data_IF_899239363706
#
_entry.id   IF_899239363706
#
_cell.length_a   1.000
_cell.length_b   1.000
_cell.length_c   1.000
_cell.angle_alpha   90.00
_cell.angle_beta   90.00
_cell.angle_gamma   90.00
#
_symmetry.space_group_name_H-M   'P 1'
#
loop_
_entity.id
_entity.type
_entity.pdbx_description
1 polymer ?
#
# COMPACT_ATOMS: atom_id res chain seq x y z
N UNK A 1 -29.78 -8.75 -10.59
CA UNK A 1 -29.40 -9.29 -11.33
C UNK A 1 -27.84 -8.50 -11.66
N UNK A 2 -26.65 -9.24 -10.88
CA UNK A 2 -26.03 -10.29 -10.12
C UNK A 2 -24.95 -10.23 -8.95
N UNK A 3 -25.95 -10.08 -7.57
CA UNK A 3 -25.14 -9.79 -6.35
C UNK A 3 -24.16 -11.03 -6.02
N UNK A 4 -24.61 -12.17 -7.06
CA UNK A 4 -23.87 -13.74 -6.85
C UNK A 4 -22.37 -13.55 -7.52
N UNK A 5 -22.28 -12.68 -8.71
CA UNK A 5 -21.38 -12.90 -9.52
C UNK A 5 -20.10 -12.73 -9.31
N UNK A 6 -20.06 -11.46 -8.23
CA UNK A 6 -19.27 -10.11 -7.67
C UNK A 6 -18.64 -10.57 -6.72
N UNK A 7 -19.72 -11.29 -5.89
CA UNK A 7 -18.77 -11.99 -4.91
C UNK A 7 -17.87 -13.19 -4.69
N UNK A 8 -17.74 -14.14 -6.22
CA UNK A 8 -17.06 -14.86 -6.47
C UNK A 8 -15.22 -14.44 -6.83
N UNK A 9 -15.38 -13.11 -7.44
CA UNK A 9 -14.24 -12.63 -7.79
C UNK A 9 -13.42 -12.09 -6.86
N UNK A 10 -13.95 -12.02 -4.92
CA UNK A 10 -13.16 -11.44 -4.26
C UNK A 10 -13.11 -12.56 -3.38
N UNK A 11 -13.35 -13.61 -4.09
CA UNK A 11 -13.28 -14.58 -2.79
C UNK A 11 -11.87 -15.13 -2.50
N UNK A 12 -11.53 -15.06 -0.87
CA UNK A 12 -10.65 -15.80 -0.52
C UNK A 12 -10.43 -17.27 -0.29
N UNK A 13 -8.99 -17.34 0.00
CA UNK A 13 -9.18 -18.92 -0.03
C UNK A 13 -7.65 -18.78 1.52
N UNK A 14 -7.68 -19.79 2.08
CA UNK A 14 -6.39 -19.92 3.22
C UNK A 14 -5.56 -20.79 2.57
N UNK A 15 -4.00 -20.54 2.43
CA UNK A 15 -3.18 -21.72 1.90
C UNK A 15 -2.39 -21.67 3.17
N UNK A 16 -1.71 -22.78 3.23
CA UNK A 16 -0.72 -23.17 4.25
C UNK A 16 0.84 -23.21 3.02
N UNK A 17 1.64 -22.69 3.50
CA UNK A 17 2.77 -22.87 2.49
C UNK A 17 3.94 -23.45 3.15
N UNK A 18 5.05 -23.63 3.30
CA UNK A 18 6.06 -23.71 4.21
C UNK A 18 7.06 -22.65 5.03
N UNK A 19 5.91 -21.09 4.58
CA UNK A 19 6.21 -19.70 5.40
C UNK A 19 5.46 -20.13 6.36
N UNK A 20 4.09 -20.50 6.39
CA UNK A 20 2.75 -20.42 7.16
C UNK A 20 1.74 -20.20 6.61
N UNK A 21 0.51 -20.23 7.24
CA UNK A 21 -0.46 -19.71 6.89
C UNK A 21 -0.87 -18.20 6.37
N UNK A 22 -1.90 -17.66 4.99
CA UNK A 22 -1.78 -16.89 4.72
C UNK A 22 -2.91 -16.61 3.69
N UNK A 23 -4.13 -15.93 3.64
CA UNK A 23 -5.26 -15.53 3.29
C UNK A 23 -4.92 -14.78 2.02
N UNK A 24 -5.15 -15.79 0.52
CA UNK A 24 -4.72 -15.17 -0.56
C UNK A 24 -6.18 -14.99 -0.79
N UNK A 25 -6.31 -14.12 -2.31
CA UNK A 25 -7.60 -13.62 -3.61
C UNK A 25 -7.16 -15.09 -4.28
N UNK A 26 -8.28 -15.80 -4.44
CA UNK A 26 -8.25 -17.04 -5.44
C UNK A 26 -8.24 -16.17 -7.00
N UNK A 27 -8.32 -14.98 -7.59
CA UNK A 27 -8.29 -14.24 -8.52
C UNK A 27 -7.21 -12.89 -8.26
N UNK A 28 -6.14 -12.92 -8.53
CA UNK A 28 -4.57 -12.47 -8.90
C UNK A 28 -5.17 -10.81 -9.36
N UNK A 29 -6.27 -10.73 -10.49
CA UNK A 29 -6.60 -9.71 -11.42
C UNK A 29 -7.25 -8.87 -9.87
N UNK A 30 -7.89 -9.10 -8.94
CA UNK A 30 -8.67 -8.64 -7.77
C UNK A 30 -7.22 -7.86 -6.86
N UNK A 31 -6.04 -8.27 -6.80
CA UNK A 31 -5.15 -8.12 -5.89
C UNK A 31 -4.87 -6.55 -6.09
N UNK A 32 -5.20 -6.07 -4.58
CA UNK A 32 -4.85 -4.90 -3.75
C UNK A 32 -3.41 -4.82 -4.39
N UNK A 33 -3.27 -3.49 -4.68
CA UNK A 33 -1.65 -3.24 -5.02
C UNK A 33 -0.72 -2.93 -4.04
N UNK A 34 -1.09 -2.81 -2.67
CA UNK A 34 -0.46 -2.43 -1.54
C UNK A 34 -0.19 -4.14 -1.00
N UNK A 35 -0.44 -5.06 -1.78
CA UNK A 35 0.15 -6.56 -0.88
C UNK A 35 0.91 -6.95 -2.17
N UNK A 36 2.29 -7.54 -1.03
CA UNK A 36 3.49 -8.32 -1.81
C UNK A 36 3.42 -10.04 -1.71
N UNK A 37 4.02 -10.29 -3.05
CA UNK A 37 3.98 -11.57 -3.35
C UNK A 37 4.97 -12.30 -2.10
N UNK A 38 4.79 -13.45 -1.56
CA UNK A 38 5.67 -14.21 -0.51
C UNK A 38 6.99 -14.67 -1.45
N UNK A 39 8.01 -14.21 -1.06
CA UNK A 39 9.28 -14.57 -1.73
C UNK A 39 9.66 -16.06 -1.67
N UNK A 40 10.67 -16.35 -2.60
CA UNK A 40 11.21 -17.44 -3.03
C UNK A 40 12.38 -17.62 -1.98
N UNK A 41 12.25 -19.24 -1.25
CA UNK A 41 13.19 -19.24 -0.26
C UNK A 41 14.57 -19.24 -0.72
N UNK A 42 15.41 -19.04 0.14
CA UNK A 42 17.40 -19.52 -0.88
C UNK A 42 17.28 -20.70 -0.29
N UNK A 43 17.45 -21.72 -0.92
CA UNK A 43 17.66 -23.21 -0.96
C UNK A 43 18.93 -23.26 0.76
N UNK A 44 18.76 -24.32 1.26
CA UNK A 44 19.22 -24.50 2.64
C UNK A 44 21.31 -24.70 2.47
N UNK A 45 21.08 -25.52 1.18
CA UNK A 45 22.23 -25.86 0.80
C UNK A 45 22.99 -25.15 -0.14
N UNK A 46 23.03 -23.86 -0.42
CA UNK A 46 23.20 -22.85 -1.16
C UNK A 46 23.68 -21.82 0.26
N UNK A 47 23.57 -21.96 1.60
CA UNK A 47 24.00 -21.17 2.03
C UNK A 47 24.68 -21.86 3.42
N UNK A 48 26.10 -21.42 3.35
CA UNK A 48 26.59 -21.86 4.73
C UNK A 48 26.84 -20.31 5.58
N UNK A 49 26.71 -19.59 5.55
CA UNK A 49 27.06 -18.38 6.25
C UNK A 49 25.59 -17.72 6.77
N UNK A 50 25.49 -17.03 7.53
CA UNK A 50 24.62 -15.74 8.22
C UNK A 50 23.99 -14.70 7.05
N UNK A 51 23.06 -14.60 6.57
CA UNK A 51 23.12 -13.72 5.25
C UNK A 51 23.48 -12.17 6.26
N UNK A 52 22.88 -11.81 7.46
CA UNK A 52 24.00 -10.71 7.94
C UNK A 52 25.08 -10.42 8.95
N UNK A 53 25.15 -11.37 9.48
CA UNK A 53 26.60 -11.14 10.55
C UNK A 53 27.72 -12.32 9.92
N UNK A 54 27.39 -12.89 8.96
CA UNK A 54 28.04 -13.85 8.10
C UNK A 54 29.02 -14.90 9.04
N UNK A 55 28.50 -15.17 9.96
CA UNK A 55 29.26 -16.49 10.77
C UNK A 55 28.51 -17.34 10.27
N UNK A 56 29.58 -18.45 9.66
CA UNK A 56 29.14 -20.08 9.82
C UNK A 56 28.01 -20.61 10.26
N UNK A 57 27.19 -21.62 9.56
CA UNK A 57 26.28 -22.06 10.07
C UNK A 57 27.12 -23.57 10.62
N UNK A 58 26.59 -24.45 11.74
CA UNK A 58 26.95 -25.20 12.38
C UNK A 58 25.97 -26.32 12.49
N UNK A 59 26.14 -27.09 14.06
CA UNK A 59 25.33 -28.23 14.58
C UNK A 59 24.64 -27.36 15.41
N UNK A 60 24.82 -25.76 16.28
CA UNK A 60 24.32 -25.23 17.39
C UNK A 60 23.78 -23.91 16.41
N UNK A 61 24.44 -23.58 15.62
CA UNK A 61 23.62 -22.02 14.71
C UNK A 61 22.98 -22.62 13.82
N UNK A 62 21.57 -22.84 13.80
CA UNK A 62 20.75 -23.44 12.41
C UNK A 62 20.40 -22.48 11.94
N UNK A 63 19.81 -22.74 10.67
CA UNK A 63 19.40 -21.80 9.63
C UNK A 63 17.82 -21.26 9.78
N UNK A 64 17.30 -20.11 9.57
CA UNK A 64 16.34 -19.72 9.45
C UNK A 64 15.91 -18.86 8.72
N UNK A 65 15.07 -18.88 7.76
CA UNK A 65 14.44 -18.01 6.49
C UNK A 65 13.61 -16.83 7.37
N UNK A 66 13.89 -16.01 6.73
CA UNK A 66 13.02 -14.51 6.94
C UNK A 66 12.04 -14.62 5.65
N UNK A 67 10.59 -14.16 6.31
CA UNK A 67 9.26 -14.34 5.80
C UNK A 67 9.30 -13.37 4.67
N UNK A 68 9.27 -12.15 4.60
CA UNK A 68 9.42 -11.29 4.06
C UNK A 68 10.79 -11.19 2.94
N UNK A 69 11.78 -11.50 2.95
CA UNK A 69 12.86 -11.40 2.14
C UNK A 69 13.68 -12.56 1.75
N UNK A 70 12.84 -14.09 1.89
CA UNK A 70 13.38 -15.31 1.69
C UNK A 70 14.86 -15.54 2.19
N UNK A 71 15.11 -14.46 2.50
CA UNK A 71 17.35 -14.99 2.95
C UNK A 71 17.25 -15.75 4.33
N UNK A 72 18.70 -16.40 4.35
CA UNK A 72 18.85 -17.30 5.25
C UNK A 72 19.59 -16.49 6.38
N UNK A 73 19.41 -16.43 7.70
CA UNK A 73 19.79 -15.93 9.56
C UNK A 73 19.99 -16.64 10.35
N UNK A 74 20.68 -16.33 11.43
CA UNK A 74 20.79 -16.87 12.34
C UNK A 74 19.77 -16.41 13.03
N UNK A 75 19.39 -17.48 14.53
CA UNK A 75 18.57 -16.59 15.22
C UNK A 75 18.67 -15.30 15.84
N UNK A 76 19.82 -14.99 16.02
CA UNK A 76 20.09 -13.45 16.56
C UNK A 76 19.98 -12.45 15.93
N UNK A 77 20.35 -12.46 14.12
CA UNK A 77 19.70 -11.65 12.76
C UNK A 77 18.41 -11.75 12.89
N UNK A 78 17.62 -12.79 13.48
CA UNK A 78 16.34 -12.97 12.53
C UNK A 78 15.31 -13.30 14.18
N UNK A 79 15.65 -12.96 15.12
CA UNK A 79 14.87 -13.14 16.70
C UNK A 79 13.73 -12.63 16.62
N UNK A 80 12.82 -11.58 15.59
CA UNK A 80 11.57 -11.03 15.90
C UNK A 80 10.59 -11.83 15.16
N UNK A 81 9.51 -11.89 15.67
CA UNK A 81 8.09 -12.65 15.10
C UNK A 81 7.30 -11.42 14.82
N UNK A 82 6.56 -10.87 13.47
CA UNK A 82 5.55 -9.46 13.42
C UNK A 82 5.29 -9.93 12.57
N UNK A 83 3.97 -9.45 12.51
CA UNK A 83 2.64 -9.22 11.52
C UNK A 83 3.38 -8.61 10.07
N UNK A 84 3.19 -9.44 8.94
CA UNK A 84 3.23 -9.23 7.67
C UNK A 84 1.94 -8.50 7.01
N UNK A 85 1.35 -7.67 7.03
CA UNK A 85 0.56 -7.22 6.38
C UNK A 85 0.09 -7.03 4.79
N UNK A 86 1.32 -6.48 4.15
CA UNK A 86 1.38 -6.38 2.74
C UNK A 86 1.61 -8.22 2.01
N UNK A 87 1.89 -9.33 2.94
CA UNK A 87 2.08 -10.54 2.47
C UNK A 87 1.04 -11.40 3.12
N UNK A 88 0.13 -10.86 3.75
CA UNK A 88 -1.19 -11.88 4.00
C UNK A 88 -1.13 -13.09 4.62
N UNK A 89 -0.36 -13.30 6.04
CA UNK A 89 -0.29 -14.13 6.61
C UNK A 89 -0.85 -13.39 7.64
N UNK A 90 -1.75 -14.56 8.45
CA UNK A 90 -2.65 -15.17 9.24
C UNK A 90 -1.79 -14.19 10.77
N UNK A 91 -0.95 -15.25 11.03
CA UNK A 91 -0.26 -14.60 12.51
C UNK A 91 1.19 -14.37 12.28
N UNK A 92 2.00 -13.43 13.10
CA UNK A 92 3.29 -12.86 13.44
C UNK A 92 4.24 -14.16 12.67
N UNK A 93 4.94 -13.77 12.45
CA UNK A 93 5.97 -14.81 11.35
C UNK A 93 7.36 -14.39 11.65
N UNK A 94 8.05 -14.85 11.52
CA UNK A 94 9.74 -14.66 11.60
C UNK A 94 10.40 -13.89 10.43
N UNK A 95 10.78 -12.70 11.11
CA UNK A 95 11.19 -11.62 9.93
C UNK A 95 13.67 -11.48 10.66
N UNK A 96 13.97 -11.17 9.62
CA UNK A 96 15.16 -10.65 10.03
C UNK A 96 15.29 -9.44 10.11
N UNK A 97 16.08 -8.74 11.12
CA UNK A 97 16.30 -7.20 11.94
C UNK A 97 15.46 -6.09 10.61
N UNK A 98 16.91 -6.04 9.37
CA UNK A 98 16.28 -5.21 8.36
C UNK A 98 14.89 -5.39 8.07
N UNK A 99 14.27 -6.45 8.01
CA UNK A 99 12.58 -6.19 7.42
C UNK A 99 11.87 -6.10 8.79
N UNK A 100 12.55 -6.53 9.80
CA UNK A 100 11.86 -6.14 11.15
C UNK A 100 11.04 -4.43 10.85
N UNK A 101 12.52 -3.93 11.03
CA UNK A 101 12.52 -2.13 10.61
C UNK A 101 11.35 -1.77 9.51
N UNK A 102 11.66 -2.05 8.43
CA UNK A 102 11.36 -1.95 7.07
C UNK A 102 9.48 -1.93 7.40
N UNK A 103 8.99 -3.46 8.00
CA UNK A 103 7.80 -3.65 8.40
C UNK A 103 6.99 -2.91 9.64
N UNK A 104 7.85 -2.47 10.49
CA UNK A 104 7.33 -1.27 11.64
C UNK A 104 6.94 -0.12 11.13
N UNK A 105 8.08 0.11 10.31
CA UNK A 105 7.61 1.60 9.41
C UNK A 105 6.16 1.37 8.83
N UNK A 106 5.66 0.31 7.68
CA UNK A 106 5.10 -0.19 6.71
C UNK A 106 3.70 -0.58 7.84
N UNK A 107 4.08 -0.44 8.86
CA UNK A 107 2.57 -1.10 9.86
C UNK A 107 2.11 0.39 10.24
N UNK A 108 2.41 1.38 10.51
CA UNK A 108 1.90 2.60 10.79
C UNK A 108 0.79 2.93 9.35
N UNK A 109 1.37 2.79 8.46
CA UNK A 109 0.27 2.80 6.97
C UNK A 109 -0.69 2.14 7.15
N UNK A 110 -0.62 0.85 7.77
CA UNK A 110 -1.65 0.22 7.37
C UNK A 110 -2.79 0.07 8.45
N UNK A 111 -2.31 0.60 9.70
CA UNK A 111 -3.54 0.56 10.99
C UNK A 111 -3.78 1.84 10.64
N UNK A 112 -3.67 3.26 10.18
CA UNK A 112 -3.81 4.28 10.01
C UNK A 112 -3.94 4.75 8.88
N UNK A 113 -3.31 4.66 8.02
CA UNK A 113 -3.83 5.69 6.72
C UNK A 113 -4.64 4.76 6.20
N UNK A 114 -4.38 3.81 5.59
CA UNK A 114 -5.30 2.89 5.00
C UNK A 114 -7.29 3.25 5.41
N UNK A 115 -7.13 3.46 6.81
CA UNK A 115 -8.36 3.80 7.02
C UNK A 115 -8.97 5.28 6.93
N UNK A 116 -8.09 6.25 7.18
CA UNK A 116 -8.33 7.32 6.58
C UNK A 116 -8.48 7.86 5.12
N UNK A 117 -7.50 6.94 3.97
CA UNK A 117 -7.94 6.63 2.58
C UNK A 117 -9.32 6.17 2.59
N UNK A 118 -9.31 5.71 2.78
CA UNK A 118 -11.27 4.41 2.71
C UNK A 118 -12.14 4.97 3.10
N UNK A 119 -12.28 6.02 4.11
CA UNK A 119 -13.46 6.72 4.69
C UNK A 119 -13.81 7.98 3.82
N UNK A 120 -12.33 8.90 3.31
CA UNK A 120 -12.36 9.77 2.08
C UNK A 120 -12.14 10.84 2.94
N UNK A 121 -12.43 11.87 2.01
CA UNK A 121 -12.57 13.36 2.42
C UNK A 121 -13.00 14.36 1.38
N UNK A 122 -13.45 15.44 1.78
CA UNK A 122 -14.16 16.42 0.82
C UNK A 122 -12.54 17.35 0.18
N UNK A 123 -12.88 17.28 -1.21
CA UNK A 123 -11.87 17.98 -1.96
C UNK A 123 -12.66 19.12 -3.30
N UNK A 124 -12.04 20.36 -3.39
CA UNK A 124 -12.10 21.02 -4.44
C UNK A 124 -11.23 20.36 -6.00
N UNK A 125 -11.91 19.47 -6.96
CA UNK A 125 -11.34 19.03 -7.88
C UNK A 125 -11.37 19.72 -9.04
N UNK A 126 -10.24 19.41 -9.75
CA UNK A 126 -10.44 20.91 -10.77
C UNK A 126 -9.42 19.58 -12.29
N UNK A 127 -10.19 19.84 -12.67
CA UNK A 127 -9.46 18.87 -14.56
C UNK A 127 -7.96 20.05 -14.81
N UNK A 128 -6.98 19.36 -15.39
CA UNK A 128 -5.94 20.08 -15.89
C UNK A 128 -5.57 20.33 -16.92
N UNK A 129 -6.87 19.74 -18.09
CA UNK A 129 -6.49 19.55 -19.74
C UNK A 129 -8.04 20.77 -20.21
N UNK A 130 -9.02 20.88 -19.55
CA UNK A 130 -10.10 21.34 -20.15
C UNK A 130 -10.27 22.87 -19.22
N UNK A 131 -11.15 23.37 -19.23
CA UNK A 131 -11.76 24.76 -18.83
C UNK A 131 -11.97 24.11 -17.47
N UNK A 132 -11.34 25.12 -16.63
CA UNK A 132 -11.10 24.79 -14.99
C UNK A 132 -12.38 24.82 -14.27
N UNK A 133 -13.35 23.89 -14.80
CA UNK A 133 -14.47 23.68 -13.68
C UNK A 133 -14.62 23.16 -12.79
N UNK A 134 -13.65 23.65 -11.28
CA UNK A 134 -13.34 23.74 -10.39
C UNK A 134 -15.19 23.03 -9.78
N UNK A 135 -15.36 21.68 -8.97
CA UNK A 135 -16.37 21.29 -8.65
C UNK A 135 -16.63 20.65 -7.30
N UNK A 136 -17.12 20.34 -5.92
CA UNK A 136 -16.86 19.89 -4.92
C UNK A 136 -17.04 18.21 -5.04
N UNK A 137 -16.11 17.86 -4.74
CA UNK A 137 -16.35 15.84 -4.97
C UNK A 137 -16.00 15.38 -3.33
N UNK A 138 -16.11 14.41 -3.02
CA UNK A 138 -15.97 13.07 -1.93
C UNK A 138 -15.04 12.49 -2.71
N UNK A 139 -13.43 12.36 -2.15
CA UNK A 139 -13.06 11.43 -2.68
C UNK A 139 -12.28 9.98 -1.64
N UNK A 140 -12.42 8.84 -1.98
CA UNK A 140 -11.80 8.01 -0.98
C UNK A 140 -11.45 6.47 -1.93
N UNK A 141 -10.24 6.02 -1.00
CA UNK A 141 -10.02 4.94 -1.50
C UNK A 141 -11.10 3.49 -1.56
N UNK A 142 -11.23 2.63 -2.49
CA UNK A 142 -11.85 1.71 -2.42
C UNK A 142 -11.86 0.58 -1.57
N UNK A 143 -12.46 -0.52 -1.21
CA UNK A 143 -12.23 -1.01 0.06
C UNK A 143 -11.29 -2.24 -0.35
N UNK A 144 -11.14 -2.78 -1.88
CA UNK A 144 -10.19 -3.60 -2.20
C UNK A 144 -9.02 -2.77 -3.14
N UNK A 145 -7.95 -1.54 -3.06
CA UNK A 145 -7.70 -0.56 -2.82
C UNK A 145 -6.77 -0.36 -4.22
N UNK A 146 -8.17 -0.83 -5.02
CA UNK A 146 -7.89 -0.82 -6.39
C UNK A 146 -8.11 0.34 -6.69
N UNK A 147 -9.25 1.53 -6.23
CA UNK A 147 -9.55 2.48 -7.39
C UNK A 147 -9.55 4.15 -6.01
N UNK A 148 -9.61 4.60 -6.78
CA UNK A 148 -9.82 6.48 -6.05
C UNK A 148 -11.24 6.16 -6.82
N UNK A 149 -12.36 6.77 -5.84
CA UNK A 149 -13.44 6.90 -6.16
C UNK A 149 -14.23 8.20 -5.82
N UNK A 150 -15.04 8.97 -6.55
CA UNK A 150 -15.03 10.08 -6.80
C UNK A 150 -16.86 10.09 -6.79
N UNK A 151 -17.46 11.00 -5.23
CA UNK A 151 -18.67 11.11 -5.24
C UNK A 151 -18.86 12.76 -5.51
N UNK A 152 -19.21 12.79 -6.95
CA UNK A 152 -19.57 14.31 -7.26
C UNK A 152 -20.93 14.03 -8.05
N UNK A 153 -21.33 15.37 -8.24
CA UNK A 153 -22.69 15.52 -9.04
C UNK A 153 -22.48 15.41 -10.51
N UNK A 154 -21.44 14.75 -11.07
CA UNK A 154 -21.20 14.55 -12.78
C UNK A 154 -20.79 13.24 -12.34
N UNK A 155 -20.74 12.33 -11.42
CA UNK A 155 -20.68 10.97 -11.32
C UNK A 155 -19.29 10.37 -12.04
N UNK A 156 -18.12 10.91 -11.68
CA UNK A 156 -17.36 10.34 -12.32
C UNK A 156 -16.61 9.20 -12.39
N UNK A 157 -16.42 8.62 -13.05
CA UNK A 157 -15.78 7.60 -13.04
C UNK A 157 -14.27 6.75 -11.99
N UNK A 158 -14.70 5.89 -11.32
CA UNK A 158 -13.37 5.90 -10.65
C UNK A 158 -12.09 5.29 -11.41
N UNK A 159 -11.24 6.27 -10.72
CA UNK A 159 -9.64 6.43 -11.48
C UNK A 159 -8.99 5.00 -10.74
N UNK A 160 -8.72 4.13 -11.61
CA UNK A 160 -7.78 3.26 -10.83
C UNK A 160 -6.55 3.19 -10.94
N UNK A 161 -6.04 2.67 -9.53
CA UNK A 161 -4.87 2.88 -9.18
C UNK A 161 -3.42 2.95 -10.25
N UNK A 162 -3.69 1.08 -10.90
CA UNK A 162 -2.23 1.07 -11.98
C UNK A 162 -2.84 2.01 -13.13
N UNK A 163 -3.20 3.11 -13.33
CA UNK A 163 -3.40 3.62 -14.02
C UNK A 163 -2.48 5.18 -13.89
N UNK A 164 -2.48 5.61 -12.79
CA UNK A 164 -1.69 6.56 -12.05
C UNK A 164 -0.71 6.40 -12.96
N UNK A 165 0.15 7.71 -13.12
CA UNK A 165 1.65 7.83 -14.04
C UNK A 165 2.18 8.72 -12.92
N UNK A 166 2.15 9.55 -12.44
CA UNK A 166 2.62 10.26 -11.34
C UNK A 166 1.57 11.34 -10.85
N UNK A 167 2.36 11.66 -9.35
CA UNK A 167 1.62 12.99 -8.45
C UNK A 167 2.66 13.56 -8.22
N UNK A 168 1.80 15.12 -7.71
CA UNK A 168 2.74 16.18 -7.16
C UNK A 168 2.20 16.27 -6.08
N UNK A 169 2.28 16.34 -4.27
CA UNK A 169 1.89 16.80 -3.20
C UNK A 169 2.46 18.27 -3.19
N UNK A 170 1.91 19.14 -2.87
CA UNK A 170 1.71 20.60 -2.94
C UNK A 170 1.14 21.10 -0.96
N UNK A 171 2.03 21.29 -0.22
CA UNK A 171 1.47 21.49 0.97
C UNK A 171 2.20 23.10 1.45
N UNK A 172 1.83 24.01 1.03
CA UNK A 172 2.15 25.33 1.71
C UNK A 172 1.71 25.92 2.66
N UNK A 173 2.50 25.56 3.80
CA UNK A 173 2.06 26.25 5.36
C UNK A 173 1.58 27.88 5.39
N UNK A 174 2.54 28.61 4.19
CA UNK A 174 2.47 29.65 4.32
C UNK A 174 1.15 30.24 3.86
N UNK A 175 0.80 30.25 2.59
CA UNK A 175 -0.76 29.86 2.11
C UNK A 175 -1.84 29.27 2.35
N UNK A 176 -1.35 28.57 3.39
CA UNK A 176 -2.44 27.37 3.90
C UNK A 176 -2.95 26.94 2.73
N UNK A 177 -2.60 26.74 1.38
CA UNK A 177 -3.26 26.28 0.44
C UNK A 177 -2.59 24.74 0.13
N UNK A 178 -3.62 23.10 0.73
CA UNK A 178 -2.57 22.40 0.33
C UNK A 178 -3.60 21.20 -0.93
N UNK A 179 -2.97 20.59 -2.16
CA UNK A 179 -3.38 19.89 -2.98
C UNK A 179 -2.02 19.11 -3.44
N UNK A 180 -3.23 18.27 -4.03
CA UNK A 180 -1.69 17.00 -4.85
C UNK A 180 -2.42 17.06 -6.31
N UNK A 181 -1.99 16.79 -7.32
CA UNK A 181 -1.90 16.82 -8.80
C UNK A 181 -1.63 15.04 -9.10
N UNK A 182 -2.55 14.60 -9.48
CA UNK A 182 -2.54 13.36 -9.98
C UNK A 182 -2.79 13.17 -11.36
N UNK A 183 -1.64 12.57 -12.27
CA UNK A 183 -1.35 12.54 -13.66
C UNK A 183 -1.82 10.90 -14.00
N UNK A 184 -2.45 10.42 -15.13
CA UNK A 184 -2.83 9.12 -14.95
C UNK A 184 -2.76 8.93 -16.97
N UNK A 185 -2.94 8.19 -17.56
CA UNK A 185 -2.81 7.62 -18.98
C UNK A 185 -3.50 8.90 -19.65
N UNK A 186 -4.55 9.19 -19.43
CA UNK A 186 -5.50 10.24 -20.40
C UNK A 186 -6.20 11.30 -19.36
N UNK A 187 -5.32 11.52 -18.82
CA UNK A 187 -5.60 13.09 -18.38
C UNK A 187 -4.79 13.41 -16.54
N UNK A 188 -5.19 14.87 -16.09
CA UNK A 188 -5.02 15.03 -14.77
C UNK A 188 -5.68 16.00 -14.24
N UNK A 189 -6.05 15.60 -12.93
CA UNK A 189 -6.51 16.37 -11.90
C UNK A 189 -5.82 17.07 -11.00
N UNK A 190 -6.81 17.92 -10.07
CA UNK A 190 -5.88 18.19 -8.91
C UNK A 190 -6.88 17.59 -7.97
N UNK A 191 -6.52 17.78 -6.63
CA UNK A 191 -7.50 18.01 -5.38
C UNK A 191 -7.11 18.56 -4.23
N UNK A 192 -7.83 19.90 -4.19
CA UNK A 192 -7.17 20.74 -3.29
C UNK A 192 -7.93 20.85 -1.78
N UNK A 193 -7.59 21.49 -0.79
CA UNK A 193 -8.07 21.16 0.36
C UNK A 193 -9.76 22.17 0.19
N UNK A 194 -10.86 21.35 0.51
CA UNK A 194 -11.78 22.26 0.80
C UNK A 194 -11.92 23.90 1.68
N UNK A 195 -13.35 24.41 1.62
CA UNK A 195 -13.36 25.03 3.08
C UNK A 195 -12.96 24.94 4.39
N UNK A 196 -12.45 25.63 4.79
CA UNK A 196 -11.51 25.53 6.08
C UNK A 196 -11.99 24.67 7.23
N UNK A 197 -13.66 24.29 7.08
CA UNK A 197 -14.10 23.55 7.80
C UNK A 197 -14.19 21.61 7.84
N UNK A 198 -13.63 21.52 6.87
CA UNK A 198 -13.32 20.01 6.64
C UNK A 198 -11.35 20.20 6.08
N UNK A 199 -10.91 21.31 6.16
CA UNK A 199 -9.35 21.06 5.79
C UNK A 199 -7.78 20.35 6.16
N UNK A 200 -8.26 19.86 7.45
CA UNK A 200 -7.71 19.05 8.31
C UNK A 200 -7.57 17.43 8.33
N UNK A 201 -9.33 17.05 7.93
CA UNK A 201 -9.40 15.60 7.53
C UNK A 201 -8.64 15.90 5.80
N UNK A 202 -8.91 16.75 4.89
CA UNK A 202 -8.59 16.59 4.03
C UNK A 202 -7.21 16.77 3.70
N UNK A 203 -6.58 17.57 4.76
CA UNK A 203 -5.11 17.47 4.33
C UNK A 203 -4.20 16.30 5.13
N UNK A 204 -5.06 15.62 6.19
CA UNK A 204 -4.65 14.17 6.50
C UNK A 204 -4.56 12.84 5.37
N UNK A 205 -5.34 13.05 4.50
CA UNK A 205 -5.68 12.11 3.60
C UNK A 205 -5.08 12.70 2.07
N UNK A 206 -4.47 13.89 1.87
CA UNK A 206 -3.30 14.17 1.12
C UNK A 206 -1.93 13.90 1.59
N UNK A 207 -1.54 13.43 2.86
CA UNK A 207 -0.42 13.31 3.16
C UNK A 207 -0.48 11.26 3.54
N UNK A 208 -1.71 10.92 3.68
CA UNK A 208 -2.00 9.45 3.41
C UNK A 208 -2.22 9.05 2.02
N UNK A 209 -2.77 9.56 0.97
CA UNK A 209 -2.71 9.07 -0.61
C UNK A 209 -1.15 9.20 -0.77
N UNK A 210 -0.24 10.42 -0.93
CA UNK A 210 1.09 10.30 -1.39
C UNK A 210 1.84 9.24 -0.71
N UNK A 211 1.90 9.00 0.97
CA UNK A 211 2.90 7.79 1.65
C UNK A 211 2.08 6.68 0.81
N UNK A 212 1.07 6.54 0.49
CA UNK A 212 0.36 5.33 -0.29
C UNK A 212 1.10 5.22 -1.97
N UNK A 213 1.13 6.53 -2.39
CA UNK A 213 1.39 6.23 -3.71
C UNK A 213 3.03 5.61 -3.48
N UNK A 214 3.59 6.21 -2.31
CA UNK A 214 5.11 5.96 -2.40
C UNK A 214 5.57 4.30 -1.91
N UNK A 215 4.37 3.88 -1.39
CA UNK A 215 4.73 2.66 -1.39
C UNK A 215 4.29 1.65 -2.42
N UNK A 216 3.35 1.84 -3.10
CA UNK A 216 3.10 0.98 -4.20
C UNK A 216 4.18 1.32 -5.51
N UNK A 217 5.14 2.59 -5.61
CA UNK A 217 6.39 3.13 -6.34
C UNK A 217 6.09 3.22 -7.21
N UNK A 218 4.48 4.66 -7.06
CA UNK A 218 4.49 5.64 -8.32
C UNK A 218 5.56 6.50 -7.89
N UNK A 219 6.04 7.13 -8.99
CA UNK A 219 6.97 8.31 -8.86
C UNK A 219 6.32 9.44 -8.61
N UNK A 220 6.80 10.37 -7.52
CA UNK A 220 6.71 12.06 -7.71
C UNK A 220 7.15 12.69 -8.40
N UNK A 221 6.23 13.70 -8.81
CA UNK A 221 7.21 15.01 -9.62
C UNK A 221 7.98 15.73 -8.71
N UNK A 222 9.19 15.12 -8.37
CA UNK A 222 10.26 16.12 -7.24
C UNK A 222 11.13 15.41 -7.10
N UNK A 223 11.88 14.30 -7.61
CA UNK A 223 13.02 13.78 -7.83
C UNK A 223 13.83 13.57 -9.22
#
# INVERSE_FOLDING_TARGET
>A
MDSNLNESLYRKKLIKSKSGLRIVLINQKYRSPFLLCEPCWVPDNEITHCTSCKEKFNFTKRKHHCRRCGRIYCSSCSCSRIALPRFSFVDPVRVCNSCADITEQESEFFDKRIKTLTNGATFLLSPLSSTPTTCLCICKLSLDHRFLQFDTAANLPPLPLESVTNFNLIDDMDSGSAYIEISYKNGAFRLATGPETMKSQALEWLRAINEAFELIGISSKGE
#
